data_IF_853695419641
#
_entry.id   IF_853695419641
#
_cell.length_a   1.000
_cell.length_b   1.000
_cell.length_c   1.000
_cell.angle_alpha   90.00
_cell.angle_beta   90.00
_cell.angle_gamma   90.00
#
_symmetry.space_group_name_H-M   'P 1'
#
loop_
_entity.id
_entity.type
_entity.pdbx_description
1 polymer ?
#
# COMPACT_ATOMS: atom_id res chain seq x y z
N UNK A 1 -33.02 25.47 -16.56
CA UNK A 1 -32.86 24.46 -15.25
C UNK A 1 -32.19 23.41 -15.40
N UNK A 2 -31.05 23.15 -15.42
CA UNK A 2 -30.21 22.00 -15.93
C UNK A 2 -29.48 20.87 -14.50
N UNK A 3 -30.31 20.12 -14.46
CA UNK A 3 -29.93 18.93 -12.87
C UNK A 3 -28.11 18.61 -13.43
N UNK A 4 -27.25 19.11 -13.14
CA UNK A 4 -25.98 18.60 -12.46
C UNK A 4 -26.10 17.19 -11.41
N UNK A 5 -26.67 16.06 -11.99
CA UNK A 5 -26.80 15.19 -10.78
C UNK A 5 -25.10 14.58 -11.08
N UNK A 6 -24.71 14.52 -10.12
CA UNK A 6 -23.03 14.06 -9.30
C UNK A 6 -23.44 12.51 -9.20
N UNK A 7 -23.30 12.11 -10.28
CA UNK A 7 -23.18 10.68 -10.29
C UNK A 7 -21.47 10.44 -10.17
N UNK A 8 -20.70 9.95 -8.99
CA UNK A 8 -19.70 9.15 -8.71
C UNK A 8 -20.42 8.19 -8.66
N UNK A 9 -20.48 7.60 -9.86
CA UNK A 9 -20.42 6.16 -10.40
C UNK A 9 -18.92 5.77 -10.40
N UNK A 10 -18.56 4.58 -10.05
CA UNK A 10 -17.74 3.29 -9.55
C UNK A 10 -17.35 3.65 -11.40
N UNK A 11 -15.88 3.80 -11.66
CA UNK A 11 -15.59 4.51 -12.67
C UNK A 11 -15.15 2.96 -13.39
N UNK A 12 -15.46 2.54 -14.42
CA UNK A 12 -15.46 1.05 -15.10
C UNK A 12 -13.49 0.55 -15.13
N UNK A 13 -13.29 -0.35 -15.19
CA UNK A 13 -12.07 -0.27 -15.58
C UNK A 13 -11.68 -1.32 -16.96
N UNK A 14 -12.75 -1.27 -17.51
CA UNK A 14 -12.72 -2.09 -18.68
C UNK A 14 -11.97 -1.56 -19.81
N UNK A 15 -11.25 -2.25 -20.62
CA UNK A 15 -10.35 -2.12 -21.60
C UNK A 15 -9.16 -0.79 -21.49
N UNK A 16 -9.29 -0.37 -19.91
CA UNK A 16 -8.15 0.42 -19.67
C UNK A 16 -6.55 -0.53 -19.56
N UNK A 17 -5.53 0.59 -19.75
CA UNK A 17 -4.23 0.03 -19.57
C UNK A 17 -3.92 0.28 -18.51
N UNK A 18 -3.30 -0.17 -17.35
CA UNK A 18 -3.26 -0.39 -16.09
C UNK A 18 -1.74 -0.75 -15.94
N UNK A 19 -0.75 -0.07 -15.67
CA UNK A 19 0.34 -0.64 -15.54
C UNK A 19 0.85 -0.65 -14.11
N UNK A 20 1.50 -1.54 -13.63
CA UNK A 20 2.14 -2.09 -12.16
C UNK A 20 3.24 -2.47 -12.07
N UNK A 21 3.84 -2.13 -11.19
CA UNK A 21 5.29 -2.20 -10.93
C UNK A 21 5.08 -3.24 -9.79
N UNK A 22 6.41 -4.12 -10.00
CA UNK A 22 6.80 -4.82 -8.50
C UNK A 22 5.61 -6.19 -8.40
N UNK A 23 4.98 -6.20 -10.20
CA UNK A 23 3.89 -7.22 -10.12
C UNK A 23 4.30 -8.76 -10.24
N UNK A 24 5.75 -9.00 -10.13
CA UNK A 24 5.69 -10.51 -9.75
C UNK A 24 5.28 -11.12 -8.37
N UNK A 25 4.94 -10.58 -7.98
CA UNK A 25 5.34 -10.89 -6.19
C UNK A 25 3.83 -10.00 -5.43
N UNK A 26 3.62 -10.67 -4.03
CA UNK A 26 2.90 -10.41 -2.58
C UNK A 26 1.61 -9.40 -3.49
N UNK A 27 2.01 -7.99 -2.78
CA UNK A 27 0.46 -6.98 -3.04
C UNK A 27 0.73 -6.43 -5.03
N UNK A 28 1.72 -6.99 -5.72
CA UNK A 28 1.74 -6.24 -6.77
C UNK A 28 1.19 -7.48 -7.68
N UNK A 29 1.13 -8.71 -7.53
CA UNK A 29 0.48 -9.87 -8.43
C UNK A 29 -0.65 -10.06 -7.91
N UNK A 30 -0.89 -9.72 -6.23
CA UNK A 30 -2.37 -9.93 -6.24
C UNK A 30 -3.38 -8.92 -7.00
N UNK A 31 -3.06 -8.01 -6.85
CA UNK A 31 -3.76 -6.71 -7.49
C UNK A 31 -3.73 -6.76 -9.03
N UNK A 32 -2.69 -7.08 -9.75
CA UNK A 32 -2.49 -7.79 -11.11
C UNK A 32 -3.59 -8.53 -11.36
N UNK A 33 -3.82 -9.86 -10.62
CA UNK A 33 -4.98 -10.74 -11.15
C UNK A 33 -6.39 -10.18 -10.53
N UNK A 34 -6.36 -8.77 -9.61
CA UNK A 34 -7.92 -8.28 -9.50
C UNK A 34 -8.02 -7.15 -10.24
N UNK A 35 -7.00 -6.40 -10.56
CA UNK A 35 -7.35 -5.32 -11.90
C UNK A 35 -7.44 -5.92 -12.88
N UNK A 36 -7.13 -6.94 -13.93
CA UNK A 36 -7.26 -7.86 -14.99
C UNK A 36 -8.57 -8.55 -14.49
N UNK A 37 -9.59 -8.62 -14.06
CA UNK A 37 -10.40 -9.37 -13.59
C UNK A 37 -11.97 -8.22 -13.41
N UNK A 38 -11.37 -6.92 -13.14
CA UNK A 38 -12.36 -5.98 -13.76
C UNK A 38 -12.17 -5.52 -15.00
N UNK A 39 -11.66 -6.14 -16.31
CA UNK A 39 -11.72 -6.85 -17.65
C UNK A 39 -10.47 -5.01 -17.97
N UNK A 40 -9.54 -4.74 -17.17
CA UNK A 40 -8.42 -3.74 -17.57
C UNK A 40 -7.44 -4.92 -18.34
N UNK A 41 -6.97 -4.22 -19.14
CA UNK A 41 -5.24 -5.03 -19.63
C UNK A 41 -4.23 -4.43 -19.25
N UNK A 42 -3.82 -5.13 -18.12
CA UNK A 42 -2.82 -5.05 -17.23
C UNK A 42 -1.00 -5.21 -17.77
N UNK A 43 -0.30 -4.37 -17.60
CA UNK A 43 0.87 -3.96 -18.17
C UNK A 43 1.45 -4.42 -16.49
N UNK A 44 2.42 -5.19 -16.89
CA UNK A 44 3.15 -5.86 -15.40
C UNK A 44 4.89 -5.66 -15.79
N UNK A 45 5.11 -5.07 -14.47
CA UNK A 45 6.89 -4.26 -14.90
C UNK A 45 7.36 -4.88 -13.29
N UNK A 46 8.17 -6.14 -13.57
CA UNK A 46 9.21 -6.40 -12.71
C UNK A 46 10.61 -6.54 -12.85
N UNK A 47 11.49 -7.23 -12.75
CA UNK A 47 13.08 -7.65 -12.77
C UNK A 47 13.54 -8.85 -13.28
N UNK A 48 12.18 -9.94 -13.15
CA UNK A 48 12.59 -11.49 -13.12
C UNK A 48 11.44 -11.60 -13.90
N UNK A 49 11.86 -12.04 -15.39
CA UNK A 49 11.56 -12.29 -16.55
C UNK A 49 10.31 -13.40 -16.02
N UNK A 50 10.93 -14.62 -15.60
CA UNK A 50 10.10 -16.18 -14.79
C UNK A 50 8.91 -15.90 -14.14
N UNK A 51 9.03 -15.54 -13.21
CA UNK A 51 8.36 -14.73 -12.45
C UNK A 51 7.11 -13.32 -13.15
N UNK A 52 7.15 -13.00 -13.52
CA UNK A 52 6.51 -12.10 -14.33
C UNK A 52 5.45 -12.81 -15.36
N UNK A 53 6.45 -13.73 -16.48
CA UNK A 53 5.45 -15.10 -16.99
C UNK A 53 4.95 -15.61 -16.27
N UNK A 54 5.08 -15.98 -15.71
CA UNK A 54 3.82 -16.98 -14.45
C UNK A 54 3.08 -16.33 -14.31
N UNK A 55 2.91 -14.66 -13.66
CA UNK A 55 1.38 -14.18 -13.45
C UNK A 55 0.45 -13.50 -14.32
N UNK A 56 1.80 -13.45 -15.61
CA UNK A 56 0.78 -13.26 -16.84
C UNK A 56 0.28 -14.46 -17.64
N UNK A 57 0.43 -15.89 -17.42
CA UNK A 57 -0.29 -17.02 -18.12
C UNK A 57 -0.93 -17.20 -16.83
N UNK A 58 -0.96 -16.53 -15.52
CA UNK A 58 -2.25 -16.98 -14.88
C UNK A 58 -3.32 -16.11 -15.38
N UNK A 59 -3.30 -14.78 -15.08
CA UNK A 59 -4.22 -13.89 -15.67
C UNK A 59 -4.78 -14.38 -17.10
N UNK A 60 -3.95 -14.64 -18.21
CA UNK A 60 -4.50 -15.15 -19.46
C UNK A 60 -5.27 -16.56 -19.21
N UNK A 61 -4.81 -17.14 -19.08
CA UNK A 61 -5.48 -18.44 -17.97
C UNK A 61 -7.24 -18.74 -17.42
N UNK A 62 -7.12 -17.40 -16.94
CA UNK A 62 -8.20 -16.88 -15.94
C UNK A 62 -9.42 -15.71 -16.82
N UNK A 63 -8.63 -15.61 -18.14
CA UNK A 63 -9.36 -15.36 -19.36
C UNK A 63 -9.11 -13.72 -19.05
N UNK A 64 -8.47 -12.78 -18.67
CA UNK A 64 -7.98 -12.08 -18.97
C UNK A 64 -6.65 -11.61 -19.59
N UNK A 65 -6.46 -10.05 -20.21
CA UNK A 65 -5.98 -9.65 -20.65
C UNK A 65 -4.44 -8.71 -20.15
N UNK A 66 -3.02 -9.64 -20.11
CA UNK A 66 -1.97 -8.77 -19.50
C UNK A 66 -0.75 -9.11 -20.15
N UNK A 67 0.36 -8.69 -20.06
CA UNK A 67 1.59 -7.98 -20.89
C UNK A 67 2.48 -8.24 -19.99
N UNK A 68 3.84 -8.66 -19.77
CA UNK A 68 5.25 -8.46 -18.93
C UNK A 68 6.54 -7.86 -19.03
N UNK A 69 6.87 -7.07 -18.83
CA UNK A 69 7.42 -6.21 -19.32
C UNK A 69 9.06 -6.42 -18.21
N UNK A 70 10.02 -7.11 -18.50
CA UNK A 70 10.72 -7.23 -17.39
C UNK A 70 11.29 -5.59 -17.66
N UNK A 71 11.66 -5.58 -16.66
CA UNK A 71 12.64 -3.66 -15.95
C UNK A 71 12.98 -3.50 -14.78
N UNK A 72 14.15 -2.87 -14.33
CA UNK A 72 14.29 -2.56 -13.47
C UNK A 72 14.03 -1.02 -13.23
N UNK A 73 13.30 -0.74 -12.54
CA UNK A 73 12.68 1.01 -12.38
C UNK A 73 13.94 1.56 -11.70
N UNK A 74 15.35 1.55 -11.48
CA UNK A 74 16.39 2.32 -10.71
C UNK A 74 17.50 2.65 -11.57
N UNK A 75 17.49 2.00 -13.32
CA UNK A 75 17.55 2.43 -14.28
C UNK A 75 17.17 3.09 -15.09
N UNK A 76 17.28 4.11 -15.13
CA UNK A 76 16.29 5.33 -16.35
C UNK A 76 17.10 4.35 -18.10
N UNK A 77 17.50 4.18 -18.16
CA UNK A 77 18.07 3.34 -19.99
C UNK A 77 16.66 2.16 -19.36
N UNK A 78 16.76 1.45 -18.61
CA UNK A 78 16.13 0.04 -18.94
C UNK A 78 14.05 0.56 -18.93
N UNK A 79 14.31 1.60 -17.98
CA UNK A 79 12.65 2.53 -18.16
C UNK A 79 12.38 3.00 -19.22
N UNK A 80 12.96 3.58 -19.85
CA UNK A 80 12.99 4.57 -21.33
C UNK A 80 12.84 3.45 -22.22
N UNK A 81 13.75 2.38 -22.07
CA UNK A 81 13.45 1.68 -23.48
C UNK A 81 12.12 0.58 -23.49
N UNK A 82 11.42 0.33 -21.41
CA UNK A 82 10.80 -0.55 -21.62
C UNK A 82 9.50 0.44 -21.73
N UNK A 83 8.62 1.53 -21.49
CA UNK A 83 7.97 2.50 -21.89
C UNK A 83 7.79 2.84 -23.39
N UNK A 84 9.28 3.42 -24.18
CA UNK A 84 8.92 3.30 -25.52
C UNK A 84 8.14 1.62 -26.16
N UNK A 85 8.82 0.92 -26.20
CA UNK A 85 8.54 -0.64 -26.04
C UNK A 85 6.61 -0.74 -25.92
N UNK A 86 6.49 -0.51 -24.81
CA UNK A 86 4.72 -0.38 -23.95
C UNK A 86 3.67 0.47 -24.72
N UNK A 87 4.77 1.62 -25.38
CA UNK A 87 3.65 2.77 -25.68
C UNK A 87 3.85 2.66 -27.92
N UNK A 88 4.59 1.62 -28.36
CA UNK A 88 4.59 1.33 -29.43
C UNK A 88 3.45 0.44 -29.75
N UNK A 89 3.45 -0.92 -28.71
CA UNK A 89 2.41 -2.23 -28.85
C UNK A 89 0.95 -1.50 -28.37
N UNK A 90 1.03 -0.52 -27.36
CA UNK A 90 -0.71 -0.33 -26.45
C UNK A 90 -0.66 1.17 -26.72
N UNK A 91 0.07 2.02 -27.09
CA UNK A 91 -0.28 3.39 -27.49
C UNK A 91 -0.88 4.19 -26.80
N UNK A 92 -1.08 3.92 -25.18
CA UNK A 92 -0.58 4.68 -23.94
C UNK A 92 -0.94 3.68 -22.95
N UNK A 93 -0.58 4.88 -21.34
CA UNK A 93 -1.10 4.07 -20.14
C UNK A 93 -1.93 4.85 -19.64
N UNK A 94 -3.17 4.44 -19.02
CA UNK A 94 -4.16 4.66 -18.20
C UNK A 94 -4.14 5.08 -17.48
N UNK A 95 -3.53 4.11 -16.52
CA UNK A 95 -3.19 4.59 -15.30
C UNK A 95 -1.96 3.32 -14.63
N UNK A 96 -1.37 4.18 -13.48
CA UNK A 96 0.16 3.72 -13.17
C UNK A 96 -0.14 3.26 -11.98
N UNK A 97 0.03 1.96 -11.24
CA UNK A 97 0.04 1.75 -9.84
C UNK A 97 1.91 1.79 -9.32
N UNK A 98 2.46 2.34 -8.97
CA UNK A 98 3.34 2.74 -8.29
C UNK A 98 4.15 1.73 -7.16
N UNK A 99 3.63 0.56 -7.22
CA UNK A 99 3.38 -0.55 -5.83
C UNK A 99 4.89 -1.40 -6.00
N UNK A 100 6.05 -1.69 -6.77
CA UNK A 100 7.78 -1.88 -6.73
C UNK A 100 8.09 -1.01 -5.51
N UNK A 101 8.60 -1.87 -4.61
CA UNK A 101 9.28 -1.17 -3.03
C UNK A 101 10.26 -2.35 -2.55
N UNK A 102 10.92 -1.57 -1.72
CA UNK A 102 11.79 -2.29 -0.63
C UNK A 102 11.82 -1.68 0.23
N UNK A 103 11.75 -2.51 1.73
CA UNK A 103 11.28 -2.08 2.95
C UNK A 103 13.21 -2.90 3.81
N UNK A 104 13.04 -2.22 4.36
CA UNK A 104 14.45 -2.21 5.19
C UNK A 104 14.02 -1.91 7.02
N UNK A 105 13.74 -2.90 8.03
CA UNK A 105 14.17 -2.47 9.32
C UNK A 105 15.22 -2.57 9.91
N UNK A 106 15.72 -1.59 10.30
CA UNK A 106 17.13 -1.14 11.55
C UNK A 106 16.97 -0.16 11.86
N UNK A 107 17.71 -0.38 12.92
CA UNK A 107 17.50 0.70 14.55
C UNK A 107 18.66 1.82 14.05
N UNK A 108 18.27 3.10 13.81
CA UNK A 108 19.88 4.06 13.88
C UNK A 108 21.00 3.85 13.87
N UNK A 109 21.21 3.62 15.52
CA UNK A 109 22.52 3.46 16.21
C UNK A 109 22.94 2.02 14.98
N UNK A 110 22.16 1.25 14.55
CA UNK A 110 22.75 0.26 13.71
C UNK A 110 23.16 0.24 11.99
N UNK A 111 22.64 1.90 11.69
CA UNK A 111 22.87 2.26 10.27
C UNK A 111 23.70 3.24 9.98
N UNK A 112 24.64 3.55 10.92
CA UNK A 112 25.91 4.12 11.02
C UNK A 112 26.64 4.59 9.63
N UNK A 113 27.32 3.08 9.19
CA UNK A 113 27.93 3.05 8.14
C UNK A 113 27.16 2.24 7.05
N UNK A 114 26.04 2.92 7.35
CA UNK A 114 24.97 1.76 6.00
C UNK A 114 24.07 2.50 5.38
N UNK A 115 24.71 3.81 4.78
CA UNK A 115 24.09 5.53 4.20
C UNK A 115 23.23 4.32 2.93
N UNK A 116 24.55 3.49 2.20
CA UNK A 116 23.63 2.87 1.02
C UNK A 116 22.38 1.89 1.27
N UNK A 117 21.78 1.76 2.41
CA UNK A 117 20.91 1.36 2.60
C UNK A 117 19.16 2.54 2.67
N UNK A 118 19.42 3.62 2.42
CA UNK A 118 19.04 4.90 2.63
C UNK A 118 18.80 4.97 0.87
N UNK A 119 20.03 5.11 0.30
CA UNK A 119 20.62 4.97 -0.96
C UNK A 119 19.29 4.21 -1.65
N UNK A 120 19.63 2.72 -1.54
CA UNK A 120 19.08 1.44 -2.32
C UNK A 120 17.46 1.98 -2.27
N UNK A 121 16.88 2.31 -1.46
CA UNK A 121 15.44 2.51 -0.63
C UNK A 121 14.70 3.42 -1.71
N UNK A 122 15.77 4.93 -1.33
CA UNK A 122 15.27 6.10 -2.44
C UNK A 122 15.71 5.35 -3.78
N UNK A 123 16.25 4.83 -4.23
CA UNK A 123 16.46 4.36 -5.95
C UNK A 123 15.06 3.20 -6.17
N UNK A 124 14.47 3.08 -5.57
CA UNK A 124 13.32 1.98 -6.20
C UNK A 124 12.19 2.64 -5.37
N UNK A 125 11.46 3.39 -4.26
CA UNK A 125 10.17 3.37 -3.52
C UNK A 125 9.86 5.14 -4.18
N UNK A 126 11.13 5.88 -4.06
CA UNK A 126 10.99 7.31 -4.77
C UNK A 126 11.52 7.48 -6.15
N UNK A 127 12.55 7.39 -6.55
CA UNK A 127 13.19 7.85 -8.07
C UNK A 127 12.35 7.04 -9.31
N UNK A 128 12.22 5.35 -8.91
CA UNK A 128 11.99 4.75 -9.77
C UNK A 128 10.22 4.78 -10.09
N UNK A 129 9.25 5.26 -8.75
CA UNK A 129 8.01 5.71 -9.10
C UNK A 129 8.16 7.18 -9.69
N UNK A 130 9.03 7.95 -9.26
CA UNK A 130 8.94 9.60 -10.27
C UNK A 130 9.28 8.74 -11.83
N UNK A 131 10.38 8.13 -11.92
CA UNK A 131 10.50 8.08 -13.64
C UNK A 131 9.90 7.80 -14.25
N UNK A 132 8.86 6.74 -13.74
CA UNK A 132 7.67 6.52 -14.67
C UNK A 132 6.56 7.29 -14.46
N UNK A 133 6.24 8.15 -13.59
CA UNK A 133 5.65 8.87 -13.23
C UNK A 133 5.79 10.45 -14.41
N UNK A 134 6.73 10.92 -14.06
CA UNK A 134 6.99 11.81 -15.18
C UNK A 134 7.34 11.14 -16.56
N UNK A 135 7.53 10.08 -16.87
CA UNK A 135 7.91 9.64 -18.32
C UNK A 135 6.52 9.32 -18.97
N UNK A 136 5.45 9.66 -18.22
CA UNK A 136 3.92 8.88 -18.57
C UNK A 136 2.82 9.66 -18.49
N UNK A 137 3.72 11.24 -17.78
CA UNK A 137 2.90 12.55 -17.47
C UNK A 137 2.24 13.50 -18.78
N UNK A 138 3.03 13.51 -19.31
CA UNK A 138 2.97 14.39 -20.74
C UNK A 138 1.82 13.60 -21.70
N UNK A 139 2.23 12.56 -21.77
CA UNK A 139 0.76 11.49 -22.69
C UNK A 139 -0.86 11.60 -22.06
N UNK A 140 -0.51 11.63 -20.79
CA UNK A 140 -1.56 11.70 -19.80
C UNK A 140 -2.47 12.94 -19.72
N UNK A 141 -1.70 14.14 -19.93
CA UNK A 141 -1.82 15.28 -19.93
C UNK A 141 -2.11 15.83 -21.26
N UNK A 142 -1.67 15.37 -22.55
CA UNK A 142 -2.50 15.55 -23.88
C UNK A 142 -3.26 14.75 -23.94
N UNK A 143 -4.48 13.82 -23.08
CA UNK A 143 -5.67 12.93 -23.54
C UNK A 143 -6.55 13.63 -22.50
N UNK A 144 -5.86 14.87 -21.33
CA UNK A 144 -6.67 15.12 -20.38
C UNK A 144 -7.46 13.68 -19.45
N UNK A 145 -6.38 13.01 -19.78
CA UNK A 145 -6.77 11.66 -18.26
C UNK A 145 -6.05 11.01 -17.96
N UNK A 146 -5.62 10.62 -16.78
CA UNK A 146 -4.43 9.60 -15.73
C UNK A 146 -4.77 9.56 -14.68
N UNK A 147 -4.30 8.52 -14.09
CA UNK A 147 -4.44 8.16 -12.93
C UNK A 147 -3.53 7.82 -12.05
N UNK A 148 -2.89 7.87 -11.43
CA UNK A 148 -1.77 7.33 -10.64
C UNK A 148 -1.72 6.79 -9.41
N UNK A 149 -1.60 6.08 -8.82
CA UNK A 149 -1.87 5.47 -7.61
C UNK A 149 -0.63 4.93 -6.91
N UNK A 150 -0.03 5.41 -5.76
CA UNK A 150 1.25 5.05 -5.35
C UNK A 150 1.65 4.44 -4.47
N UNK A 151 1.67 3.36 -3.93
CA UNK A 151 2.04 2.67 -2.37
C UNK A 151 2.65 3.16 -1.92
N UNK A 152 2.07 3.64 -0.50
CA UNK A 152 2.61 4.78 0.97
C UNK A 152 2.83 3.53 1.72
N UNK A 153 2.74 4.22 3.39
CA UNK A 153 2.75 3.33 3.92
C UNK A 153 2.44 3.94 5.41
N UNK A 154 1.21 3.16 6.79
CA UNK A 154 0.68 3.93 7.61
C UNK A 154 2.01 4.30 8.21
N UNK A 155 3.25 3.47 8.09
CA UNK A 155 4.36 3.83 8.88
C UNK A 155 4.65 5.45 8.90
N UNK A 156 4.31 6.03 7.37
CA UNK A 156 5.11 7.21 7.83
C UNK A 156 4.23 8.12 8.52
N UNK A 157 2.58 7.93 8.67
CA UNK A 157 1.76 8.88 9.16
C UNK A 157 2.19 8.50 10.96
N UNK A 158 2.43 7.58 11.16
CA UNK A 158 3.33 6.80 12.68
C UNK A 158 4.56 7.06 13.06
N UNK A 159 5.38 7.60 12.17
CA UNK A 159 6.30 7.44 12.27
C UNK A 159 6.90 6.09 13.08
N UNK A 160 6.78 5.02 12.68
CA UNK A 160 7.10 3.56 12.99
C UNK A 160 8.94 3.45 13.26
N UNK A 161 9.01 3.42 14.81
CA UNK A 161 10.64 2.95 15.06
C UNK A 161 11.29 1.65 13.89
N UNK A 162 12.28 1.81 13.95
CA UNK A 162 13.64 0.92 13.06
C UNK A 162 13.29 0.87 11.54
N UNK A 163 12.45 2.33 10.71
CA UNK A 163 12.20 2.21 9.38
C UNK A 163 12.68 3.43 8.71
N UNK A 164 13.51 3.92 9.27
CA UNK A 164 13.91 5.64 8.97
C UNK A 164 14.19 5.73 7.30
N UNK A 165 15.11 4.75 6.82
CA UNK A 165 15.37 4.83 5.50
C UNK A 165 14.38 4.25 4.34
N UNK A 166 13.18 3.09 4.81
CA UNK A 166 11.66 3.29 4.27
C UNK A 166 10.85 4.56 3.98
N UNK A 167 10.64 4.64 5.40
CA UNK A 167 9.62 5.86 5.93
C UNK A 167 10.01 7.08 5.17
N UNK A 168 11.82 7.22 5.33
CA UNK A 168 12.11 8.48 4.64
C UNK A 168 11.71 8.80 2.74
N UNK A 169 11.92 7.32 2.06
CA UNK A 169 11.31 6.71 0.83
C UNK A 169 9.97 7.37 0.65
N UNK A 170 9.22 7.08 1.13
CA UNK A 170 7.58 6.90 1.39
C UNK A 170 7.10 8.28 1.19
N UNK A 171 7.61 9.11 2.39
CA UNK A 171 7.04 9.69 2.98
C UNK A 171 7.82 11.12 1.66
N UNK A 172 8.69 11.19 1.42
CA UNK A 172 9.28 11.75 -0.22
C UNK A 172 8.21 11.79 -1.31
N UNK A 173 7.82 10.32 -1.35
CA UNK A 173 6.84 9.79 -2.55
C UNK A 173 5.59 10.81 -2.62
N UNK A 174 5.19 10.47 -0.90
CA UNK A 174 4.14 11.31 -0.88
C UNK A 174 3.83 12.34 -0.59
N UNK A 175 4.79 13.55 -0.29
CA UNK A 175 5.23 14.89 -0.48
C UNK A 175 5.14 15.33 -1.96
N UNK A 176 5.83 14.56 -2.82
CA UNK A 176 5.80 14.79 -4.60
C UNK A 176 4.31 14.59 -4.76
N UNK A 177 3.60 13.60 -4.10
CA UNK A 177 2.14 13.12 -4.75
C UNK A 177 1.31 14.47 -4.61
N UNK A 178 1.36 14.83 -3.63
CA UNK A 178 0.64 16.28 -2.97
C UNK A 178 0.59 17.38 -3.78
N UNK A 179 1.74 17.60 -4.05
CA UNK A 179 1.99 18.79 -5.10
C UNK A 179 2.06 18.64 -6.29
N UNK A 180 2.28 17.19 -7.03
CA UNK A 180 2.17 16.78 -8.38
C UNK A 180 0.31 16.76 -8.89
N UNK A 181 -0.53 16.53 -7.65
CA UNK A 181 -1.97 16.15 -7.93
C UNK A 181 -2.73 17.24 -7.81
N UNK A 182 -1.97 18.64 -7.39
CA UNK A 182 -2.73 20.14 -7.28
C UNK A 182 -1.90 20.88 -9.04
N UNK A 183 -0.52 20.56 -9.11
CA UNK A 183 -0.27 20.99 -10.36
C UNK A 183 -1.05 20.77 -11.46
N UNK A 184 -1.56 19.23 -11.49
CA UNK A 184 -1.72 18.29 -12.52
C UNK A 184 -3.68 18.68 -12.52
N UNK A 185 -4.14 18.95 -11.67
CA UNK A 185 -5.35 19.41 -11.83
C UNK A 185 -6.33 19.48 -12.68
N UNK A 186 -5.41 20.62 -13.38
CA UNK A 186 -6.16 21.18 -14.83
C UNK A 186 -6.27 20.37 -16.25
N UNK A 187 -5.12 19.62 -15.64
CA UNK A 187 -4.63 18.08 -16.91
C UNK A 187 -5.66 17.18 -17.02
N UNK A 188 -5.93 17.37 -16.53
CA UNK A 188 -7.69 15.68 -16.17
C UNK A 188 -6.70 14.59 -15.60
N UNK A 189 -5.43 14.69 -14.79
CA UNK A 189 -4.60 13.84 -14.15
C UNK A 189 -4.89 13.67 -12.77
N UNK A 190 -4.85 12.65 -11.94
CA UNK A 190 -5.12 12.72 -10.49
C UNK A 190 -4.75 11.63 -10.05
N UNK A 191 -4.59 11.75 -8.69
CA UNK A 191 -3.39 10.79 -8.06
C UNK A 191 -3.99 10.20 -6.83
N UNK A 192 -3.73 9.12 -6.48
CA UNK A 192 -3.72 8.51 -4.80
C UNK A 192 -2.97 7.84 -4.16
N UNK A 193 -2.66 8.78 -2.94
CA UNK A 193 -1.76 7.66 -2.24
C UNK A 193 -2.45 6.59 -1.42
N UNK A 194 -2.14 5.59 -1.01
CA UNK A 194 -2.24 4.41 -0.37
C UNK A 194 -1.62 4.32 0.63
N UNK A 195 -1.96 4.67 2.37
CA UNK A 195 -0.72 4.34 3.35
C UNK A 195 -1.08 3.07 3.81
N UNK A 196 -0.51 2.02 3.62
CA UNK A 196 -1.06 0.74 3.36
C UNK A 196 -0.76 0.28 4.82
N UNK A 197 -1.33 -0.78 5.73
CA UNK A 197 -0.67 -1.53 6.71
C UNK A 197 0.11 -2.32 6.09
N UNK A 198 0.70 -3.31 7.47
CA UNK A 198 1.77 -4.14 7.00
C UNK A 198 0.39 -5.10 6.62
N UNK A 199 1.54 -6.10 5.44
CA UNK A 199 0.83 -6.97 4.40
C UNK A 199 1.54 -8.09 4.42
N UNK A 200 1.07 -9.47 4.76
CA UNK A 200 1.88 -10.63 3.98
C UNK A 200 2.35 -10.82 2.88
N UNK A 201 3.84 -10.62 2.91
CA UNK A 201 4.46 -10.80 1.56
C UNK A 201 5.90 -11.02 1.83
N UNK A 202 6.51 -11.43 0.50
CA UNK A 202 8.03 -12.17 0.94
C UNK A 202 8.93 -10.43 1.55
N UNK A 203 8.80 -9.45 1.17
CA UNK A 203 9.32 -8.23 1.22
C UNK A 203 9.09 -8.10 2.76
N UNK A 204 8.28 -8.55 3.79
CA UNK A 204 8.09 -9.08 5.30
C UNK A 204 9.18 -10.00 6.00
N UNK A 205 9.06 -11.04 5.14
CA UNK A 205 9.62 -12.32 5.68
C UNK A 205 10.83 -11.90 6.44
N UNK A 206 12.09 -11.12 6.15
CA UNK A 206 13.39 -11.08 6.76
C UNK A 206 13.23 -9.87 7.88
N UNK A 207 12.29 -8.90 8.34
CA UNK A 207 12.05 -8.43 9.33
C UNK A 207 11.48 -9.54 10.79
N UNK A 208 11.09 -10.74 10.43
CA UNK A 208 9.98 -11.68 11.57
C UNK A 208 8.51 -11.12 11.29
N UNK A 209 7.86 -12.01 11.99
CA UNK A 209 6.44 -11.80 12.64
C UNK A 209 6.42 -10.50 13.78
N UNK A 210 5.59 -9.49 12.80
CA UNK A 210 5.43 -8.28 13.49
C UNK A 210 3.89 -7.92 13.93
N UNK A 211 3.31 -8.73 14.59
CA UNK A 211 2.21 -8.61 14.74
C UNK A 211 0.86 -9.07 13.57
N UNK A 212 -0.72 -8.37 14.02
CA UNK A 212 -1.08 -8.31 12.67
C UNK A 212 -1.54 -7.74 11.69
N UNK A 213 -1.72 -8.48 10.22
CA UNK A 213 -0.58 -8.23 9.01
C UNK A 213 -1.91 -8.40 8.14
N UNK A 214 -2.39 -7.72 7.37
CA UNK A 214 -3.36 -7.81 6.32
C UNK A 214 -2.90 -8.97 5.16
N UNK A 215 -3.76 -9.24 4.59
CA UNK A 215 -3.71 -10.37 3.35
C UNK A 215 -3.55 -9.45 2.21
N UNK A 216 -2.50 -10.30 0.68
CA UNK A 216 -2.45 -9.82 -0.31
C UNK A 216 -3.86 -9.33 -1.01
N UNK A 217 -4.60 -9.89 -1.12
CA UNK A 217 -6.08 -9.49 -1.35
C UNK A 217 -6.56 -8.57 -1.05
N UNK A 218 -6.72 -8.70 0.60
CA UNK A 218 -7.28 -7.09 0.92
C UNK A 218 -6.59 -5.91 0.32
N UNK A 219 -5.22 -6.35 0.09
CA UNK A 219 -4.12 -4.89 -0.31
C UNK A 219 -4.61 -4.37 -1.91
N UNK A 220 -4.80 -5.75 -2.41
CA UNK A 220 -5.14 -5.58 -3.72
C UNK A 220 -6.89 -4.99 -3.99
N UNK A 221 -7.83 -5.77 -3.21
CA UNK A 221 -9.34 -4.96 -3.12
C UNK A 221 -8.99 -3.33 -2.78
N UNK A 222 -7.89 -3.32 -2.08
CA UNK A 222 -7.93 -1.36 -1.85
C UNK A 222 -7.14 -0.75 -3.15
N UNK A 223 -6.28 -1.53 -4.03
CA UNK A 223 -5.75 -0.79 -4.98
C UNK A 223 -6.72 -0.28 -6.75
N UNK A 224 -7.83 -1.61 -6.04
CA UNK A 224 -8.99 -2.06 -7.07
C UNK A 224 -9.75 -0.73 -7.03
N UNK A 225 -10.10 -0.41 -5.51
CA UNK A 225 -10.98 0.30 -5.26
C UNK A 225 -10.26 2.01 -5.46
N UNK A 226 -8.81 2.37 -5.17
CA UNK A 226 -8.31 3.26 -5.50
C UNK A 226 -8.48 3.87 -6.86
N UNK A 227 -8.28 2.88 -8.07
CA UNK A 227 -7.73 2.84 -9.95
C UNK A 227 -9.46 3.23 -9.73
N UNK A 228 -10.88 2.68 -8.89
CA UNK A 228 -12.25 2.89 -9.39
C UNK A 228 -12.64 4.20 -8.52
N UNK A 229 -12.41 4.76 -7.65
CA UNK A 229 -13.04 5.56 -6.88
C UNK A 229 -12.01 6.46 -7.15
N UNK A 230 -10.83 6.80 -7.01
CA UNK A 230 -9.80 7.85 -7.53
C UNK A 230 -10.05 8.32 -6.25
N UNK A 231 -10.11 8.30 -4.72
CA UNK A 231 -10.03 9.28 -3.59
C UNK A 231 -8.49 9.72 -3.69
N UNK A 232 -8.46 10.74 -2.95
CA UNK A 232 -6.89 11.41 -2.73
C UNK A 232 -6.12 10.59 -1.82
N UNK A 233 -6.91 10.02 -0.95
CA UNK A 233 -5.99 9.13 0.24
C UNK A 233 -6.78 8.20 0.16
N UNK A 234 -6.19 7.27 0.51
CA UNK A 234 -6.85 5.51 1.69
C UNK A 234 -5.88 5.62 2.36
N UNK A 235 -6.31 5.89 3.88
CA UNK A 235 -5.58 5.94 5.03
C UNK A 235 -6.26 4.34 5.95
N UNK A 236 -5.68 3.95 7.00
CA UNK A 236 -5.99 3.21 7.72
C UNK A 236 -5.90 3.66 9.37
N UNK A 237 -7.45 3.59 10.03
CA UNK A 237 -7.29 4.12 11.15
C UNK A 237 -6.24 4.50 11.99
N UNK A 238 -5.24 3.33 12.54
CA UNK A 238 -4.12 3.40 13.29
C UNK A 238 -3.09 4.48 12.18
N UNK A 239 -2.92 4.83 11.22
CA UNK A 239 -2.28 6.22 10.58
C UNK A 239 -3.10 7.27 10.82
N UNK A 240 -4.08 7.29 10.89
CA UNK A 240 -5.17 8.30 10.99
C UNK A 240 -4.66 9.15 12.35
N UNK A 241 -4.67 8.19 13.54
CA UNK A 241 -4.54 8.46 15.06
C UNK A 241 -3.24 9.11 15.04
N UNK A 242 -2.03 8.03 13.96
CA UNK A 242 -0.63 8.56 14.50
C UNK A 242 -0.60 10.20 14.54
N UNK A 243 -0.86 10.53 12.90
CA UNK A 243 -1.39 11.98 12.30
C UNK A 243 -1.59 13.05 13.84
N UNK A 244 -2.79 12.59 13.84
CA UNK A 244 -3.71 13.35 15.07
C UNK A 244 -2.61 13.59 16.32
N UNK A 245 -1.92 12.40 16.63
CA UNK A 245 -0.83 12.44 17.71
C UNK A 245 0.26 13.03 17.65
N UNK A 246 0.73 13.63 16.14
CA UNK A 246 1.33 14.00 15.57
C UNK A 246 1.35 15.34 16.11
N UNK A 247 -0.07 15.79 15.55
CA UNK A 247 -0.13 17.58 15.54
C UNK A 247 -0.64 18.00 16.99
N UNK A 248 -1.51 16.98 17.46
CA UNK A 248 -1.92 17.45 18.67
C UNK A 248 -1.29 17.33 20.36
N UNK A 249 -0.53 15.58 20.02
CA UNK A 249 0.26 15.92 21.25
C UNK A 249 1.66 14.99 21.12
N UNK A 250 2.40 15.46 20.50
CA UNK A 250 4.05 15.25 19.90
C UNK A 250 4.58 14.64 20.90
N UNK A 251 4.99 14.93 22.16
CA UNK A 251 5.28 13.98 23.15
C UNK A 251 4.85 13.16 23.74
N UNK A 252 3.46 13.00 23.59
CA UNK A 252 2.98 11.66 24.13
C UNK A 252 3.01 10.96 23.21
N UNK A 253 3.07 10.83 21.98
CA UNK A 253 3.16 10.35 20.40
C UNK A 253 4.30 9.62 21.16
N UNK A 254 5.97 10.37 20.88
CA UNK A 254 7.08 10.38 20.99
C UNK A 254 7.82 9.51 22.17
N UNK A 255 6.98 9.38 23.38
CA UNK A 255 7.38 8.87 24.61
C UNK A 255 6.38 7.25 23.88
N UNK A 256 5.36 7.07 23.42
CA UNK A 256 4.98 5.79 23.28
C UNK A 256 5.99 5.00 22.48
N UNK A 257 5.79 5.92 21.36
CA UNK A 257 6.94 5.25 20.24
C UNK A 257 8.22 5.04 20.90
N UNK A 258 8.70 5.77 21.48
CA UNK A 258 10.29 5.06 22.27
C UNK A 258 9.75 3.86 23.26
N UNK A 259 8.56 3.93 23.62
CA UNK A 259 8.29 2.46 24.59
C UNK A 259 8.16 1.73 23.81
N UNK A 260 7.57 1.76 22.94
CA UNK A 260 7.18 1.09 21.73
C UNK A 260 8.89 0.29 21.12
N UNK A 261 9.61 1.15 20.97
CA UNK A 261 10.84 0.91 20.18
C UNK A 261 11.65 0.22 21.15
N UNK A 262 11.71 0.55 22.41
CA UNK A 262 11.94 -0.29 23.40
C UNK A 262 11.89 -2.04 23.45
N UNK A 263 10.64 -2.26 23.52
CA UNK A 263 9.94 -3.52 23.78
C UNK A 263 10.13 -4.40 22.66
N UNK A 264 10.34 -3.91 21.38
CA UNK A 264 10.50 -4.59 19.92
C UNK A 264 11.80 -5.04 19.37
N UNK A 265 12.37 -5.73 19.89
CA UNK A 265 13.90 -6.28 19.22
C UNK A 265 13.75 -6.27 18.04
N UNK A 266 15.46 -5.77 17.51
CA UNK A 266 16.29 -5.24 16.19
C UNK A 266 15.78 -7.29 15.17
N UNK A 267 15.85 -6.82 13.84
CA UNK A 267 15.23 -8.02 13.12
C UNK A 267 16.23 -9.13 12.91
N UNK A 268 16.03 -10.25 12.81
CA UNK A 268 17.48 -11.14 12.45
C UNK A 268 18.55 -10.37 10.98
N UNK A 269 18.01 -10.24 10.10
CA UNK A 269 18.44 -9.54 9.15
C UNK A 269 19.60 -8.14 9.77
N UNK A 270 18.94 -7.81 10.59
CA UNK A 270 19.81 -6.36 11.42
C UNK A 270 20.60 -6.97 12.40
N UNK A 271 20.63 -8.02 13.14
CA UNK A 271 21.97 -8.77 13.64
C UNK A 271 22.72 -9.93 12.81
N UNK A 272 22.17 -9.40 11.44
CA UNK A 272 23.66 -10.11 10.91
C UNK A 272 23.21 -11.76 10.41
N UNK A 273 21.93 -12.10 11.23
CA UNK A 273 21.50 -13.45 11.18
C UNK A 273 21.19 -13.44 9.82
N UNK A 274 20.96 -15.00 9.18
CA UNK A 274 19.90 -15.41 8.26
C UNK A 274 17.96 -15.59 8.45
N UNK A 275 17.73 -14.87 7.96
CA UNK A 275 16.22 -15.28 7.91
C UNK A 275 15.70 -16.61 7.48
N UNK A 276 15.11 -17.21 8.41
CA UNK A 276 14.37 -18.33 8.06
C UNK A 276 13.79 -17.86 6.94
N UNK A 277 13.63 -18.79 5.96
CA UNK A 277 12.48 -19.14 4.54
C UNK A 277 11.06 -19.48 5.91
N UNK A 278 9.83 -18.14 5.38
CA UNK A 278 8.49 -17.97 5.74
C UNK A 278 8.23 -19.56 5.38
N UNK A 279 7.18 -20.46 5.89
CA UNK A 279 6.80 -21.32 5.64
C UNK A 279 5.57 -21.25 4.44
N UNK A 280 5.99 -21.87 3.65
CA UNK A 280 4.90 -21.67 2.18
C UNK A 280 3.83 -22.14 2.71
N UNK A 281 2.46 -21.51 1.65
CA UNK A 281 1.07 -21.63 2.30
C UNK A 281 1.37 -23.03 2.22
N UNK A 282 0.88 -23.94 2.75
CA UNK A 282 0.45 -25.22 2.24
C UNK A 282 -1.09 -24.95 1.55
N UNK A 283 -0.51 -24.95 0.34
CA UNK A 283 -2.21 -25.19 -0.43
C UNK A 283 -3.33 -26.44 0.06
N UNK A 284 -3.73 -25.52 0.68
CA UNK A 284 -4.72 -26.86 1.46
C UNK A 284 -6.16 -26.87 0.34
N UNK A 285 -6.57 -27.46 -0.27
CA UNK A 285 -6.99 -27.54 -0.92
C UNK A 285 -8.34 -27.36 -0.72
N UNK A 286 -9.25 -25.95 -0.72
CA UNK A 286 -10.56 -26.31 -0.25
C UNK A 286 -11.28 -27.22 -1.30
N UNK A 287 -12.14 -28.19 -0.25
CA UNK A 287 -12.96 -28.92 -0.39
C UNK A 287 -14.20 -28.53 -1.02
N UNK A 288 -14.59 -29.21 -2.07
CA UNK A 288 -16.19 -28.30 -2.74
C UNK A 288 -16.76 -29.08 -2.16
N UNK A 289 -17.65 -28.00 -1.26
CA UNK A 289 -18.75 -28.17 -0.31
C UNK A 289 -19.70 -29.17 -1.05
N UNK A 290 -19.92 -29.48 -2.42
CA UNK A 290 -20.57 -30.73 -3.32
C UNK A 290 -20.29 -32.16 -3.10
N UNK A 291 -19.20 -32.59 -2.46
CA UNK A 291 -18.75 -33.69 -1.37
C UNK A 291 -19.31 -34.35 -0.28
N UNK A 292 -19.72 -33.13 0.41
CA UNK A 292 -20.08 -33.43 1.76
C UNK A 292 -21.79 -34.08 1.74
N UNK A 293 -22.59 -34.46 0.73
CA UNK A 293 -24.04 -34.89 0.61
C UNK A 293 -23.72 -36.58 0.10
N UNK A 294 -22.48 -37.26 0.39
CA UNK A 294 -22.61 -38.66 -0.21
C UNK A 294 -22.56 -39.86 1.09
N UNK A 295 -22.34 -39.10 2.08
CA UNK A 295 -21.87 -40.10 3.24
C UNK A 295 -22.49 -39.83 4.41
N UNK A 296 -23.70 -38.85 4.17
CA UNK A 296 -24.15 -38.91 5.62
C UNK A 296 -25.59 -39.65 6.01
N UNK A 297 -25.24 -41.13 5.50
CA UNK A 297 -26.42 -41.86 5.63
C UNK A 297 -25.75 -43.39 6.45
N UNK A 298 -25.77 -43.38 7.73
CA UNK A 298 -25.78 -43.82 8.80
C UNK A 298 -24.92 -43.43 10.28
N UNK A 299 -25.93 -43.83 11.28
CA UNK A 299 -25.47 -43.58 12.90
C UNK A 299 -26.08 -42.30 13.35
N UNK A 300 -27.42 -42.80 13.50
CA UNK A 300 -27.91 -42.02 15.06
C UNK A 300 -27.67 -42.85 16.34
N UNK A 301 -26.85 -42.48 17.58
CA UNK A 301 -26.97 -42.86 18.58
C UNK A 301 -26.93 -41.40 19.65
N UNK A 302 -27.28 -40.86 20.39
CA UNK A 302 -27.14 -40.31 21.21
C UNK A 302 -26.70 -40.54 22.40
N UNK A 303 -26.07 -39.17 22.89
CA UNK A 303 -25.75 -38.88 24.20
C UNK A 303 -25.94 -37.33 24.57
N UNK A 304 -26.42 -37.03 25.85
CA UNK A 304 -26.91 -35.53 26.33
C UNK A 304 -25.58 -34.43 26.58
N UNK A 305 -26.44 -33.21 26.34
CA UNK A 305 -25.89 -32.10 26.84
C UNK A 305 -25.42 -32.05 28.60
N UNK A 306 -24.74 -31.62 29.00
CA UNK A 306 -24.59 -30.62 30.36
C UNK A 306 -24.65 -29.25 29.92
N UNK A 307 -25.53 -28.13 30.82
CA UNK A 307 -25.53 -27.03 30.93
C UNK A 307 -24.33 -26.01 31.49
N UNK A 308 -23.71 -24.91 30.91
CA UNK A 308 -22.55 -24.09 32.01
C UNK A 308 -23.20 -22.93 31.75
N UNK A 309 -23.51 -22.52 33.32
CA UNK A 309 -23.90 -21.61 33.73
C UNK A 309 -23.15 -20.01 32.99
N UNK A 310 -23.99 -18.57 32.89
CA UNK A 310 -23.44 -17.61 32.58
C UNK A 310 -22.28 -16.92 33.74
N UNK A 311 -21.27 -16.26 32.98
CA UNK A 311 -20.36 -15.11 33.79
C UNK A 311 -21.00 -13.96 33.36
N UNK A 312 -20.53 -12.88 34.94
CA UNK A 312 -21.15 -12.00 34.96
C UNK A 312 -20.27 -10.88 34.64
N UNK A 313 -20.88 -9.88 33.89
CA UNK A 313 -20.15 -8.82 33.12
C UNK A 313 -19.72 -7.43 34.50
N UNK A 314 -18.04 -7.18 34.09
CA UNK A 314 -17.66 -6.20 34.80
C UNK A 314 -18.18 -5.03 34.59
N UNK A 315 -17.99 -3.97 35.31
CA UNK A 315 -18.79 -2.90 35.53
C UNK A 315 -17.63 -1.58 34.71
N UNK A 316 -17.73 -0.93 33.76
CA UNK A 316 -16.94 0.02 33.01
C UNK A 316 -16.84 1.18 34.05
N UNK A 317 -15.39 1.65 34.66
CA UNK A 317 -15.31 3.05 35.00
C UNK A 317 -16.01 4.49 34.15
N UNK A 318 -16.80 5.35 35.46
CA UNK A 318 -17.16 6.39 34.89
C UNK A 318 -16.31 7.17 35.00
N UNK A 319 -15.90 7.68 33.28
CA UNK A 319 -15.11 9.34 33.63
C UNK A 319 -16.16 10.37 33.46
N UNK A 320 -15.85 10.84 34.72
CA UNK A 320 -16.53 12.68 35.08
C UNK A 320 -15.41 13.38 33.82
N UNK A 321 -16.62 13.76 32.62
CA UNK A 321 -16.26 15.45 32.45
C UNK A 321 -16.12 16.22 33.14
N UNK A 322 -14.31 16.82 33.15
CA UNK A 322 -14.61 17.99 33.54
C UNK A 322 -13.82 19.00 32.53
N UNK A 323 -14.79 20.24 32.27
CA UNK A 323 -14.80 21.25 31.18
C UNK A 323 -13.56 21.90 30.88
N UNK A 324 -13.29 22.02 29.82
CA UNK A 324 -11.74 22.85 29.00
C UNK A 324 -12.24 24.24 29.15
N UNK A 325 -11.71 24.81 30.04
CA UNK A 325 -11.72 26.59 29.46
C UNK A 325 -10.49 26.43 29.45
N UNK A 326 -9.91 26.85 28.10
CA UNK A 326 -8.46 27.05 27.43
C UNK A 326 -8.36 26.71 26.05
N UNK A 327 -9.52 26.55 25.33
CA UNK A 327 -8.94 26.31 23.35
C UNK A 327 -9.22 27.89 22.87
N UNK A 328 -9.43 29.18 23.28
CA UNK A 328 -9.60 30.33 21.99
C UNK A 328 -8.12 30.90 22.44
N UNK A 329 -6.82 30.63 23.52
CA UNK A 329 -5.59 30.96 23.63
C UNK A 329 -4.33 30.18 22.60
N UNK A 330 -5.38 29.08 22.09
CA UNK A 330 -4.00 28.13 21.59
C UNK A 330 -4.60 28.80 19.46
N UNK A 331 -5.71 28.47 19.23
CA UNK A 331 -5.88 29.32 17.95
C UNK A 331 -5.58 30.58 17.63
N UNK A 332 -4.97 31.74 18.75
CA UNK A 332 -4.30 32.74 18.44
C UNK A 332 -2.87 32.57 18.02
N UNK A 333 -2.32 31.96 18.61
CA UNK A 333 -0.83 31.66 18.28
C UNK A 333 -0.57 30.67 16.83
N UNK A 334 -1.38 30.02 16.41
CA UNK A 334 -1.40 29.26 14.75
C UNK A 334 -1.51 30.15 14.14
N UNK A 335 -2.26 31.15 14.12
CA UNK A 335 -2.29 32.07 13.22
C UNK A 335 -1.17 33.22 13.13
N UNK A 336 -0.34 33.00 13.49
CA UNK A 336 0.98 34.07 13.20
C UNK A 336 1.94 33.51 12.61
N UNK A 337 2.09 32.23 11.97
CA UNK A 337 2.99 31.42 11.26
C UNK A 337 2.57 30.87 9.69
N UNK A 338 2.70 32.01 9.22
CA UNK A 338 2.70 32.08 7.80
C UNK A 338 4.04 32.23 7.19
N UNK A 339 5.00 30.60 6.83
CA UNK A 339 5.47 30.73 6.30
C UNK A 339 5.75 30.99 4.75
N UNK A 340 6.26 32.20 4.20
CA UNK A 340 6.76 32.52 3.06
C UNK A 340 7.23 34.28 2.72
N UNK A 341 8.12 34.63 3.58
CA UNK A 341 8.72 35.71 2.84
C UNK A 341 10.20 35.86 3.29
N UNK A 342 11.06 35.08 2.55
CA UNK A 342 12.55 35.29 2.84
C UNK A 342 13.26 34.46 1.91
N UNK A 343 13.07 34.81 0.73
CA UNK A 343 14.08 34.29 -0.30
C UNK A 343 15.50 35.28 -0.58
#
# INVERSE_FOLDING_TARGET
MSENGTHRGKRDLTGRYVLITGASSGIGRAAALAVAKKGAVVLLLARRADELDAVVDEIRAAGGAAHGYPCDITDSASVEATLDKLLAEHGRVDMLVNNAGRSIRRAIHRSTDRLHDYERTMAVNYFGALRLTLALLPQMRERKFGHIVNISSAGVQVATPRYSAYLASKAALDKFTEVAAVETMADGVTFTTIHMPLVRTPMIAPTGNQGPAESPEWAAATIVRALTERPRRIDVPVGTLGEFGALFAPRIRDLVLHRYYRMIPDSPAARGERAEPLPQPQLTMVRDPADDRATAAVESTGVSKPAGTPRPALPLPRVRARAARGTATVLRRAARWVPGTHW
#
